data_IF_010205913481
#
_entry.id   IF_010205913481
#
_cell.length_a   1.000
_cell.length_b   1.000
_cell.length_c   1.000
_cell.angle_alpha   90.00
_cell.angle_beta   90.00
_cell.angle_gamma   90.00
#
_symmetry.space_group_name_H-M   'P 1'
#
loop_
_entity.id
_entity.type
_entity.pdbx_description
1 polymer ?
#
# COMPACT_ATOMS: atom_id res chain seq x y z
N UNK A 1 9.08 13.99 17.70
CA UNK A 1 10.12 12.58 17.29
C UNK A 1 9.44 12.16 15.90
N UNK A 2 10.16 12.08 15.10
CA UNK A 2 10.06 11.67 13.52
C UNK A 2 9.24 10.32 13.68
N UNK A 3 7.81 10.54 13.80
CA UNK A 3 6.67 8.88 13.40
C UNK A 3 6.84 9.05 12.04
N UNK A 4 6.77 7.47 11.84
CA UNK A 4 6.46 6.92 10.60
C UNK A 4 4.74 7.02 9.81
N UNK A 5 4.31 6.55 11.37
CA UNK A 5 2.39 6.15 11.40
C UNK A 5 2.30 6.40 12.88
N UNK A 6 1.21 6.84 13.52
CA UNK A 6 0.48 6.38 14.93
C UNK A 6 -0.07 5.36 15.74
N UNK A 7 -0.21 4.20 15.29
CA UNK A 7 -0.91 3.40 15.54
C UNK A 7 -0.66 2.40 16.81
N UNK A 8 0.46 2.60 17.06
CA UNK A 8 0.97 2.15 18.73
C UNK A 8 0.34 3.24 19.41
N UNK A 9 1.05 4.45 19.56
CA UNK A 9 0.70 5.56 20.32
C UNK A 9 -1.24 6.03 20.44
N UNK A 10 -1.49 5.97 19.38
CA UNK A 10 -3.34 5.74 19.53
C UNK A 10 -3.42 4.63 19.81
N UNK A 11 -3.41 3.36 19.84
CA UNK A 11 -3.28 2.02 20.31
C UNK A 11 -3.60 2.23 21.83
N UNK A 12 -2.17 2.67 22.65
CA UNK A 12 -2.00 2.71 23.73
C UNK A 12 -2.74 4.21 24.51
N UNK A 13 -2.77 4.92 24.15
CA UNK A 13 -3.95 6.08 24.65
C UNK A 13 -5.28 5.56 24.82
N UNK A 14 -6.06 4.39 23.56
CA UNK A 14 -7.26 3.96 24.07
C UNK A 14 -7.37 3.28 24.70
N UNK A 15 -6.46 2.07 25.00
CA UNK A 15 -6.17 1.13 26.25
C UNK A 15 -6.04 1.22 27.30
N UNK A 16 -5.27 2.72 26.91
CA UNK A 16 -5.33 3.21 28.57
C UNK A 16 -6.90 4.21 28.91
N UNK A 17 -7.61 5.11 28.30
CA UNK A 17 -8.79 5.66 27.94
C UNK A 17 -9.94 5.20 28.12
N UNK A 18 -10.27 3.59 27.56
CA UNK A 18 -11.62 3.02 27.47
C UNK A 18 -11.37 2.08 28.48
N UNK A 19 -12.71 2.40 29.33
CA UNK A 19 -12.69 0.88 30.20
C UNK A 19 -14.00 0.08 30.00
N UNK A 20 -14.66 0.63 29.28
CA UNK A 20 -16.12 -0.44 29.13
C UNK A 20 -16.58 -0.19 27.79
N UNK A 21 -16.95 -1.07 26.82
CA UNK A 21 -17.76 -1.48 26.07
C UNK A 21 -18.51 -0.36 25.39
N UNK A 22 -19.57 -0.07 26.55
CA UNK A 22 -20.12 1.47 26.33
C UNK A 22 -19.20 2.34 25.79
N UNK A 23 -17.87 2.88 25.73
CA UNK A 23 -17.00 3.90 25.11
C UNK A 23 -17.53 3.54 23.51
N UNK A 24 -17.27 1.97 23.33
CA UNK A 24 -17.04 1.93 21.64
C UNK A 24 -18.65 1.86 21.26
N UNK A 25 -18.42 3.08 20.03
CA UNK A 25 -17.94 2.32 19.01
C UNK A 25 -16.91 4.04 19.27
N UNK A 26 -15.51 3.93 18.90
CA UNK A 26 -14.68 5.17 19.00
C UNK A 26 -13.52 5.43 17.53
N UNK A 27 -14.06 6.87 17.01
CA UNK A 27 -13.53 7.19 15.62
C UNK A 27 -12.14 8.30 15.82
N UNK A 28 -11.07 8.31 15.89
CA UNK A 28 -10.63 9.30 16.03
C UNK A 28 -9.46 9.45 14.91
N UNK A 29 -9.45 10.71 14.26
CA UNK A 29 -8.41 11.23 13.25
C UNK A 29 -7.36 12.11 13.86
N UNK A 30 -6.56 12.40 12.84
CA UNK A 30 -5.73 12.95 13.13
C UNK A 30 -5.17 13.73 11.07
N UNK A 31 -4.27 15.23 11.35
CA UNK A 31 -3.93 15.56 10.25
C UNK A 31 -2.92 16.23 10.79
N UNK A 32 -1.53 15.50 10.80
CA UNK A 32 -0.26 15.63 10.97
C UNK A 32 1.08 15.26 10.48
N UNK A 33 1.92 16.21 9.94
CA UNK A 33 3.43 15.96 9.14
C UNK A 33 3.67 14.24 9.69
N UNK A 34 4.02 13.49 8.57
CA UNK A 34 4.69 12.05 8.56
C UNK A 34 6.23 12.81 8.03
N UNK A 35 7.02 11.40 8.81
CA UNK A 35 8.24 11.26 8.10
C UNK A 35 8.49 10.14 7.86
N UNK A 36 9.00 9.95 6.88
CA UNK A 36 9.25 8.54 6.26
C UNK A 36 10.53 8.53 5.56
N UNK A 37 11.32 7.28 5.90
CA UNK A 37 13.03 7.47 5.05
C UNK A 37 12.84 6.70 3.83
N UNK A 38 12.68 7.54 2.47
CA UNK A 38 12.37 7.42 1.57
C UNK A 38 13.80 7.31 1.00
N UNK A 39 14.11 6.71 0.73
CA UNK A 39 15.71 6.00 -0.31
C UNK A 39 15.75 7.46 -1.42
N UNK A 40 14.47 7.07 -2.07
CA UNK A 40 14.47 8.09 -3.19
C UNK A 40 13.33 8.98 -3.60
N UNK A 41 12.88 10.26 -2.55
CA UNK A 41 11.60 11.09 -3.03
C UNK A 41 11.95 11.51 -4.31
N UNK A 42 10.36 11.43 -5.21
CA UNK A 42 10.34 11.66 -6.20
C UNK A 42 9.42 12.34 -6.47
N UNK A 43 8.86 12.95 -7.63
CA UNK A 43 7.77 13.31 -8.56
C UNK A 43 6.68 14.22 -7.30
N UNK A 44 7.37 14.97 -6.38
CA UNK A 44 6.99 16.26 -5.81
C UNK A 44 5.67 15.23 -4.38
N UNK A 45 4.44 15.35 -4.32
CA UNK A 45 3.82 15.33 -3.36
C UNK A 45 3.68 13.53 -3.63
N UNK A 46 3.79 13.02 -4.32
CA UNK A 46 3.61 11.22 -4.39
C UNK A 46 4.51 10.85 -3.70
N UNK A 47 5.67 11.01 -3.26
CA UNK A 47 7.04 10.13 -2.96
C UNK A 47 7.34 10.98 -2.22
N UNK A 48 7.75 11.48 -0.68
CA UNK A 48 8.75 12.44 -0.23
C UNK A 48 8.93 11.44 0.91
N UNK A 49 10.02 12.26 1.87
CA UNK A 49 10.83 11.83 3.09
C UNK A 49 9.66 12.49 4.16
N UNK A 50 9.14 13.91 3.96
CA UNK A 50 8.00 14.54 4.83
C UNK A 50 6.66 14.53 3.91
N UNK A 51 5.46 14.54 4.58
CA UNK A 51 4.31 14.60 3.87
C UNK A 51 3.72 14.99 4.99
N UNK A 52 1.84 15.71 4.79
CA UNK A 52 1.10 15.78 5.61
C UNK A 52 -0.17 14.40 5.58
N UNK A 53 -0.15 13.90 6.14
CA UNK A 53 -1.31 12.91 6.47
C UNK A 53 -2.49 12.83 7.10
N UNK A 54 -3.56 12.45 6.68
CA UNK A 54 -4.69 12.34 7.51
C UNK A 54 -4.75 10.64 7.65
N UNK A 55 -4.75 10.40 9.32
CA UNK A 55 -4.98 9.64 9.71
C UNK A 55 -6.28 9.26 10.36
N UNK A 56 -7.10 7.33 10.25
CA UNK A 56 -8.26 7.38 10.52
C UNK A 56 -7.99 6.44 11.58
N UNK A 57 -8.42 5.84 12.61
CA UNK A 57 -8.27 5.02 13.89
C UNK A 57 -9.89 4.61 14.66
N UNK A 58 -10.44 3.95 13.73
CA UNK A 58 -11.59 3.20 14.68
C UNK A 58 -11.70 1.81 15.61
N UNK A 59 -12.22 2.27 16.50
CA UNK A 59 -12.41 0.74 17.46
C UNK A 59 -13.55 0.63 17.75
N UNK A 60 -14.19 -0.74 17.64
CA UNK A 60 -14.95 -1.03 17.34
C UNK A 60 -15.59 -2.02 17.95
N UNK A 61 -16.52 -2.75 18.99
CA UNK A 61 -16.97 -3.64 19.60
C UNK A 61 -17.13 -4.76 19.15
N UNK A 62 -17.08 -5.02 18.23
CA UNK A 62 -16.82 -6.63 17.07
C UNK A 62 -16.05 -6.53 15.86
N UNK A 63 -15.79 -7.38 15.66
CA UNK A 63 -15.30 -7.78 14.18
C UNK A 63 -16.28 -7.43 13.21
N UNK A 64 -17.46 -7.32 13.06
CA UNK A 64 -18.61 -7.64 12.00
C UNK A 64 -18.42 -5.96 12.34
N UNK A 65 -18.85 -5.24 13.43
CA UNK A 65 -18.97 -3.92 13.12
C UNK A 65 -17.80 -3.05 12.65
N UNK A 66 -16.75 -3.74 12.83
CA UNK A 66 -15.06 -3.36 12.04
C UNK A 66 -15.47 -3.53 11.06
N UNK A 67 -15.95 -4.13 10.24
CA UNK A 67 -16.37 -4.61 8.94
C UNK A 67 -17.27 -3.59 8.25
N UNK A 68 -18.10 -3.74 8.75
CA UNK A 68 -19.29 -2.46 8.59
C UNK A 68 -18.99 -0.91 8.80
N UNK A 69 -17.58 -0.61 9.58
CA UNK A 69 -17.42 0.56 9.58
C UNK A 69 -16.05 0.52 8.60
N UNK A 70 -14.91 -0.57 8.01
CA UNK A 70 -14.46 -0.24 6.83
C UNK A 70 -15.34 -0.15 5.72
N UNK A 71 -16.39 -0.57 5.20
CA UNK A 71 -17.52 -0.98 4.38
C UNK A 71 -17.90 0.98 4.04
N UNK A 72 -18.40 1.60 5.54
CA UNK A 72 -18.95 3.35 5.08
C UNK A 72 -17.47 3.76 5.20
N UNK A 73 -16.40 3.32 5.59
CA UNK A 73 -15.16 4.79 5.17
C UNK A 73 -15.14 4.10 3.99
N UNK A 74 -14.95 3.22 3.46
CA UNK A 74 -14.88 2.97 2.25
C UNK A 74 -16.06 3.62 0.96
N UNK A 75 -17.35 3.76 1.08
CA UNK A 75 -18.28 4.66 0.55
C UNK A 75 -17.84 6.18 1.09
N UNK A 76 -17.52 6.30 1.90
CA UNK A 76 -16.87 8.08 1.96
C UNK A 76 -16.23 8.36 0.91
N UNK A 77 -14.94 7.73 1.08
CA UNK A 77 -13.54 7.98 0.13
C UNK A 77 -14.16 8.20 -0.88
N UNK A 78 -14.66 7.02 -1.88
CA UNK A 78 -15.06 6.80 -3.18
C UNK A 78 -16.51 8.37 -3.40
N UNK A 79 -17.24 8.74 -2.64
CA UNK A 79 -17.85 9.94 -3.17
C UNK A 79 -17.05 10.80 -2.93
N UNK A 80 -15.91 11.14 -1.84
CA UNK A 80 -15.08 12.39 -1.76
C UNK A 80 -14.67 12.39 -3.10
N UNK A 81 -13.78 11.21 -4.00
CA UNK A 81 -13.05 11.53 -4.97
C UNK A 81 -13.94 11.58 -6.06
N UNK A 82 -14.97 10.86 -5.95
CA UNK A 82 -16.21 11.56 -7.52
C UNK A 82 -16.37 13.00 -7.35
N UNK A 83 -16.76 13.84 -6.17
CA UNK A 83 -16.74 14.61 -6.06
C UNK A 83 -15.58 16.00 -6.36
N UNK A 84 -14.24 15.59 -6.25
CA UNK A 84 -13.20 15.88 -7.21
C UNK A 84 -12.89 15.34 -8.14
N UNK A 85 -14.12 14.51 -9.08
CA UNK A 85 -14.24 14.86 -9.99
C UNK A 85 -12.48 13.43 -10.12
N UNK A 86 -11.99 12.56 -9.28
CA UNK A 86 -10.87 11.97 -9.61
C UNK A 86 -11.17 10.46 -10.03
N UNK A 87 -10.74 9.88 -10.87
CA UNK A 87 -10.66 8.30 -11.48
C UNK A 87 -10.35 7.48 -10.44
N UNK A 88 -11.28 6.70 -9.75
CA UNK A 88 -10.36 5.87 -8.61
C UNK A 88 -10.23 4.06 -9.19
N UNK A 89 -10.18 3.47 -9.02
CA UNK A 89 -10.08 1.92 -8.62
C UNK A 89 -9.54 1.06 -7.64
N UNK A 90 -10.98 0.78 -6.86
CA UNK A 90 -10.63 0.19 -5.66
C UNK A 90 -10.20 -1.50 -5.94
N UNK A 91 -8.42 -1.83 -4.54
CA UNK A 91 -8.43 -2.68 -5.01
C UNK A 91 -8.05 -3.77 -4.09
N UNK A 92 -8.34 -4.31 -3.30
CA UNK A 92 -8.01 -5.91 -2.35
C UNK A 92 -6.60 -6.40 -2.12
N UNK A 93 -5.78 -5.53 -0.87
CA UNK A 93 -4.73 -6.07 -0.58
C UNK A 93 -4.33 -7.31 0.42
N UNK A 94 -4.10 -7.69 0.42
CA UNK A 94 -3.15 -8.97 1.52
C UNK A 94 -2.54 -8.24 2.76
N UNK A 95 -2.82 -8.54 3.77
CA UNK A 95 -2.26 -7.61 5.07
C UNK A 95 -0.93 -8.66 5.56
N UNK A 96 -0.40 -9.64 4.94
CA UNK A 96 0.37 -10.49 5.01
C UNK A 96 2.08 -10.10 5.21
N UNK A 97 3.13 -11.30 5.81
CA UNK A 97 4.12 -11.11 5.65
C UNK A 97 5.03 -10.84 4.79
N UNK A 98 4.65 -11.11 3.53
CA UNK A 98 4.71 -10.90 2.31
C UNK A 98 4.63 -9.50 1.73
N UNK A 99 5.22 -8.65 1.52
CA UNK A 99 5.12 -7.39 1.29
C UNK A 99 4.48 -6.76 0.11
N UNK A 100 3.61 -5.62 0.47
CA UNK A 100 2.24 -5.70 -0.14
C UNK A 100 2.45 -5.49 -1.86
N UNK A 101 1.54 -6.95 -2.25
CA UNK A 101 2.05 -6.78 -4.14
C UNK A 101 0.51 -6.06 -4.65
N UNK A 102 0.66 -5.21 -5.58
CA UNK A 102 -0.60 -5.03 -6.67
C UNK A 102 -0.45 -5.82 -8.11
N UNK A 103 -1.78 -6.13 -8.32
CA UNK A 103 -1.71 -6.86 -9.85
C UNK A 103 -2.44 -5.95 -10.92
N UNK A 104 -1.56 -4.99 -12.01
CA UNK A 104 -1.97 -4.01 -12.65
C UNK A 104 -2.81 -4.63 -14.17
N UNK A 105 -3.92 -4.69 -14.01
CA UNK A 105 -4.64 -5.39 -15.29
C UNK A 105 -5.31 -4.28 -15.75
N UNK A 106 -5.27 -3.15 -15.72
CA UNK A 106 -5.84 -1.58 -16.32
C UNK A 106 -5.62 -1.81 -17.85
N UNK A 107 -6.78 -1.76 -18.68
CA UNK A 107 -6.51 -1.90 -20.18
C UNK A 107 -6.00 -0.51 -20.65
N UNK A 108 -4.57 -0.28 -20.18
CA UNK A 108 -3.61 1.06 -20.79
C UNK A 108 -2.06 0.10 -21.59
N UNK A 109 -1.58 1.23 -22.00
CA UNK A 109 -0.67 0.92 -22.76
C UNK A 109 0.87 0.46 -21.64
N UNK A 110 1.47 -0.76 -22.18
CA UNK A 110 2.44 -0.95 -21.30
C UNK A 110 3.63 -0.24 -20.33
N UNK A 111 4.21 0.91 -21.46
CA UNK A 111 5.11 1.44 -20.89
C UNK A 111 4.39 2.78 -20.24
N UNK A 112 3.32 2.81 -20.33
CA UNK A 112 2.65 3.44 -18.93
C UNK A 112 2.35 3.15 -17.92
N UNK A 113 1.96 1.93 -18.00
CA UNK A 113 2.31 1.30 -16.84
C UNK A 113 3.56 1.27 -15.99
N UNK A 114 4.76 0.70 -16.71
CA UNK A 114 6.17 0.39 -16.45
C UNK A 114 6.41 2.38 -15.84
N UNK A 115 5.39 3.41 -16.83
CA UNK A 115 5.91 4.88 -15.86
C UNK A 115 5.25 4.77 -14.74
N UNK A 116 4.29 4.52 -14.01
CA UNK A 116 3.42 4.27 -13.23
C UNK A 116 3.70 3.42 -11.76
N UNK A 117 4.24 2.73 -12.58
CA UNK A 117 4.98 1.99 -11.52
C UNK A 117 6.16 2.26 -10.92
N UNK A 118 6.91 3.04 -11.74
CA UNK A 118 8.02 3.71 -11.15
C UNK A 118 7.85 5.02 -10.79
N UNK A 119 6.68 5.42 -10.79
CA UNK A 119 6.14 7.28 -10.38
C UNK A 119 5.98 6.57 -8.96
N UNK A 120 4.89 5.52 -8.51
CA UNK A 120 4.83 4.78 -7.58
C UNK A 120 5.92 4.31 -6.50
N UNK A 121 6.77 3.62 -7.39
CA UNK A 121 8.42 3.58 -7.21
C UNK A 121 8.30 2.26 -6.36
N UNK A 122 7.70 1.53 -7.06
CA UNK A 122 7.43 -0.39 -6.38
C UNK A 122 9.19 -0.57 -6.56
N UNK A 123 9.54 -1.42 -5.78
CA UNK A 123 11.12 -1.80 -6.07
C UNK A 123 10.95 -3.30 -7.10
N UNK A 124 9.69 -3.97 -6.55
CA UNK A 124 10.09 -5.08 -7.59
C UNK A 124 9.11 -4.48 -8.42
N UNK A 125 9.36 -4.95 -9.85
CA UNK A 125 8.24 -5.31 -11.26
C UNK A 125 8.30 -6.55 -11.22
N UNK A 126 7.09 -7.19 -11.51
CA UNK A 126 6.71 -8.81 -11.99
C UNK A 126 6.31 -8.48 -13.74
N UNK A 127 7.08 -8.67 -14.66
CA UNK A 127 6.32 -8.56 -15.99
C UNK A 127 5.48 -10.09 -16.56
N UNK A 128 4.54 -10.28 -16.55
CA UNK A 128 3.99 -11.56 -17.63
C UNK A 128 3.45 -11.05 -18.46
N UNK A 129 4.33 -12.02 -19.57
CA UNK A 129 5.07 -11.59 -20.61
C UNK A 129 4.60 -12.79 -21.55
N UNK A 130 5.45 -12.58 -23.24
CA UNK A 130 4.93 -13.23 -23.93
C UNK A 130 5.64 -15.12 -23.86
N UNK A 131 6.71 -14.62 -22.77
CA UNK A 131 8.02 -15.90 -21.78
C UNK A 131 6.90 -16.32 -21.29
N UNK A 132 5.87 -16.09 -20.43
CA UNK A 132 4.70 -17.06 -20.00
C UNK A 132 4.53 -18.05 -20.16
N UNK A 133 3.46 -17.47 -22.19
CA UNK A 133 2.78 -18.26 -22.50
C UNK A 133 3.80 -19.77 -23.16
N UNK A 134 4.69 -19.68 -23.13
CA UNK A 134 5.73 -20.57 -23.62
C UNK A 134 6.77 -21.29 -23.08
N UNK A 135 7.09 -20.76 -22.30
CA UNK A 135 7.97 -21.26 -20.69
C UNK A 135 7.61 -21.23 -19.37
N UNK A 136 6.44 -20.66 -18.95
CA UNK A 136 5.88 -20.43 -17.62
C UNK A 136 7.21 -19.29 -17.01
N UNK A 137 7.94 -18.59 -17.88
CA UNK A 137 8.93 -17.64 -17.12
C UNK A 137 8.29 -16.00 -17.49
N UNK A 138 8.36 -15.40 -16.04
CA UNK A 138 8.35 -14.21 -15.65
C UNK A 138 9.36 -13.26 -16.06
N UNK A 139 9.23 -12.10 -16.65
CA UNK A 139 10.22 -11.53 -16.36
C UNK A 139 10.27 -10.09 -14.99
N UNK A 140 11.46 -10.22 -13.95
CA UNK A 140 11.59 -9.98 -13.02
C UNK A 140 12.43 -8.53 -12.97
N UNK A 141 12.24 -7.83 -12.75
CA UNK A 141 13.20 -6.10 -12.95
C UNK A 141 13.29 -5.80 -11.53
N UNK A 142 14.29 -5.07 -10.75
CA UNK A 142 14.62 -4.64 -9.77
C UNK A 142 15.43 -3.20 -10.19
N UNK A 143 15.03 -1.77 -9.95
CA UNK A 143 15.86 -0.69 -10.68
C UNK A 143 16.84 -0.30 -9.66
N UNK A 144 16.39 -0.47 -8.86
CA UNK A 144 17.42 -0.19 -7.58
C UNK A 144 18.87 -1.07 -7.25
N UNK A 145 18.25 -2.01 -7.31
CA UNK A 145 19.56 -3.14 -7.71
C UNK A 145 20.34 -3.74 -8.88
N UNK A 146 19.79 -2.48 -10.32
CA UNK A 146 19.78 -3.14 -11.43
C UNK A 146 19.54 -3.79 -12.45
N UNK A 147 18.59 -4.80 -11.56
CA UNK A 147 18.47 -5.96 -11.93
C UNK A 147 17.09 -6.28 -12.87
N UNK A 148 16.99 -7.05 -14.32
CA UNK A 148 16.04 -7.65 -15.26
C UNK A 148 16.46 -8.79 -15.23
N UNK A 149 15.67 -9.46 -15.01
CA UNK A 149 16.01 -11.03 -15.40
C UNK A 149 14.99 -11.94 -15.58
N UNK A 150 15.08 -13.22 -16.48
CA UNK A 150 13.98 -13.73 -16.70
C UNK A 150 13.68 -15.01 -15.78
N UNK A 151 12.87 -15.19 -14.71
CA UNK A 151 12.90 -16.18 -13.85
C UNK A 151 11.77 -17.49 -14.07
N UNK A 152 12.05 -18.68 -13.61
CA UNK A 152 10.57 -19.30 -13.59
C UNK A 152 9.83 -19.23 -12.62
N UNK A 153 8.73 -19.66 -12.79
CA UNK A 153 7.47 -19.30 -11.94
C UNK A 153 7.65 -20.02 -10.26
N UNK A 154 8.83 -21.06 -10.40
CA UNK A 154 8.52 -21.70 -9.24
C UNK A 154 9.95 -21.03 -8.18
N UNK A 155 10.72 -20.04 -8.92
CA UNK A 155 11.98 -19.53 -8.16
C UNK A 155 11.63 -17.92 -7.91
N UNK A 156 10.50 -17.83 -8.44
CA UNK A 156 9.95 -16.13 -8.47
C UNK A 156 10.25 -15.87 -7.34
N UNK A 157 9.40 -16.87 -6.25
CA UNK A 157 9.23 -15.71 -4.81
C UNK A 157 10.74 -15.43 -4.00
N UNK A 158 11.32 -17.00 -4.02
CA UNK A 158 12.48 -16.74 -3.24
C UNK A 158 13.67 -15.57 -3.87
N UNK A 159 13.67 -15.61 -5.21
CA UNK A 159 14.46 -14.73 -5.92
C UNK A 159 13.77 -12.79 -5.43
N UNK A 160 12.39 -12.81 -5.21
CA UNK A 160 11.68 -11.53 -4.87
C UNK A 160 12.19 -11.11 -3.64
N UNK A 161 12.08 -12.30 -2.26
CA UNK A 161 12.94 -12.05 -0.94
C UNK A 161 14.31 -11.63 -1.37
N UNK A 162 15.07 -12.74 -1.81
CA UNK A 162 16.17 -12.33 -1.64
C UNK A 162 16.66 -10.74 -2.39
N UNK A 163 15.94 -10.43 -3.21
CA UNK A 163 16.24 -8.52 -3.48
C UNK A 163 15.89 -7.94 -2.62
N UNK A 164 14.77 -8.10 -2.21
CA UNK A 164 13.92 -7.27 -1.39
C UNK A 164 14.65 -7.14 0.17
N UNK A 165 15.94 -8.12 0.59
CA UNK A 165 16.47 -8.20 1.38
C UNK A 165 17.58 -7.29 1.57
N UNK A 166 18.05 -6.70 0.02
CA UNK A 166 19.32 -6.47 -0.70
C UNK A 166 19.06 -4.89 -0.65
N UNK A 167 17.59 -3.91 -0.49
CA UNK A 167 16.90 -3.14 -0.44
C UNK A 167 17.21 -2.13 0.74
#
# INVERSE_FOLDING_TARGET
MLSPTHEEEITSLVASSVKSYKDLPLRLYQITRKFRDELRPRHGLLRTREFTMKDLYTFDVSHEAALETYSNVQTIYAALFDALKLPIMVAQASSGDMGDAVLDDRRVPFGWKMKDADLVGYPVVVVIGRAWKEAGRCELQCRRLGVKETVALADIRDRILELLRQL
#
